data_IF_501153054604
#
_entry.id   IF_501153054604
#
_cell.length_a   1.000
_cell.length_b   1.000
_cell.length_c   1.000
_cell.angle_alpha   90.00
_cell.angle_beta   90.00
_cell.angle_gamma   90.00
#
_symmetry.space_group_name_H-M   'P 1'
#
loop_
_entity.id
_entity.type
_entity.pdbx_description
1 polymer ?
#
# COMPACT_ATOMS: atom_id res chain seq x y z
N UNK A 1 -0.26 10.51 -2.74
CA UNK A 1 -0.37 10.44 -2.03
C UNK A 1 -0.67 10.45 -1.33
N UNK A 2 -2.02 9.59 -0.63
CA UNK A 2 -2.08 10.11 0.78
C UNK A 2 -1.45 8.99 1.34
N UNK A 3 -0.80 8.79 1.94
CA UNK A 3 -0.09 7.88 3.13
C UNK A 3 -0.51 7.60 4.10
N UNK A 4 -1.91 8.12 4.31
CA UNK A 4 -2.77 7.80 5.37
C UNK A 4 -3.96 7.45 4.83
N UNK A 5 -4.28 6.35 6.09
CA UNK A 5 -5.43 5.38 5.43
C UNK A 5 -6.27 5.22 6.79
N UNK A 6 -7.64 5.57 6.90
CA UNK A 6 -8.38 5.10 8.25
C UNK A 6 -9.16 3.59 7.98
N UNK A 7 -8.44 3.00 9.36
CA UNK A 7 -9.17 1.60 9.33
C UNK A 7 -10.33 1.32 10.39
N UNK A 8 -11.10 2.75 10.53
CA UNK A 8 -11.94 2.60 11.78
C UNK A 8 -11.23 2.93 13.08
N UNK A 9 -10.77 2.07 13.98
CA UNK A 9 -10.44 2.50 15.46
C UNK A 9 -9.26 3.42 15.33
N UNK A 10 -8.53 3.10 14.15
CA UNK A 10 -6.99 3.48 13.78
C UNK A 10 -6.73 4.57 12.69
N UNK A 11 -5.94 5.04 12.53
CA UNK A 11 -5.33 5.75 11.48
C UNK A 11 -3.90 5.02 10.98
N UNK A 12 -3.67 4.74 9.98
CA UNK A 12 -2.30 4.67 9.69
C UNK A 12 -1.51 4.80 8.27
N UNK A 13 -0.61 5.47 8.77
CA UNK A 13 0.52 6.16 7.98
C UNK A 13 1.84 5.03 7.58
N UNK A 14 2.48 6.18 6.16
CA UNK A 14 3.78 5.90 5.92
C UNK A 14 4.39 6.91 6.85
N UNK A 15 5.72 6.83 7.69
CA UNK A 15 6.39 7.94 7.88
C UNK A 15 7.87 7.73 6.84
N UNK A 16 7.72 8.84 6.03
CA UNK A 16 8.58 8.14 4.53
C UNK A 16 10.08 8.62 4.76
N UNK A 17 10.54 9.72 6.07
CA UNK A 17 11.63 9.78 6.23
C UNK A 17 12.03 8.55 6.75
N UNK A 18 11.46 7.91 7.48
CA UNK A 18 11.73 6.24 8.39
C UNK A 18 11.49 5.21 7.62
N UNK A 19 10.55 5.37 6.77
CA UNK A 19 10.48 3.82 6.10
C UNK A 19 9.50 3.27 6.96
N UNK A 20 8.52 3.36 7.73
CA UNK A 20 8.02 2.82 8.56
C UNK A 20 6.48 3.06 8.53
N UNK A 21 6.06 2.07 8.76
CA UNK A 21 4.47 1.94 8.84
C UNK A 21 4.06 2.51 10.82
N UNK A 22 3.47 3.71 10.27
CA UNK A 22 2.86 4.12 12.14
C UNK A 22 1.60 4.08 12.24
N UNK A 23 1.03 3.87 13.44
CA UNK A 23 -0.69 4.12 13.34
C UNK A 23 -1.06 5.35 14.91
N UNK A 24 -2.02 5.54 14.54
CA UNK A 24 -3.02 6.66 15.65
C UNK A 24 -3.98 6.22 16.48
N UNK A 25 -4.28 6.05 17.55
CA UNK A 25 -5.25 5.46 17.47
C UNK A 25 -6.18 7.49 18.70
N UNK A 26 -5.41 8.58 18.36
CA UNK A 26 -6.60 9.69 18.57
C UNK A 26 -6.30 10.43 17.72
N UNK A 27 -6.40 10.31 16.78
CA UNK A 27 -6.77 11.33 15.34
C UNK A 27 -5.56 11.70 14.93
N UNK A 28 -4.43 11.05 14.86
CA UNK A 28 -3.33 11.68 14.25
C UNK A 28 -2.89 12.44 15.46
N UNK A 29 -3.39 12.29 16.54
CA UNK A 29 -2.46 13.57 17.65
C UNK A 29 -1.36 12.77 17.45
N UNK A 30 -0.63 11.46 17.63
CA UNK A 30 0.13 10.80 18.09
C UNK A 30 0.60 9.72 17.77
N UNK A 31 1.53 9.14 17.23
CA UNK A 31 1.71 8.16 15.93
C UNK A 31 2.53 7.30 16.68
N UNK A 32 2.83 5.94 16.47
CA UNK A 32 3.39 5.38 17.01
C UNK A 32 3.90 3.87 15.98
N UNK A 33 5.03 3.67 15.87
CA UNK A 33 5.97 2.93 14.83
C UNK A 33 4.86 1.48 15.25
N UNK A 34 4.53 0.95 14.13
CA UNK A 34 3.52 -0.41 13.73
C UNK A 34 4.60 -1.03 13.28
N UNK A 35 5.22 -1.30 12.29
CA UNK A 35 5.73 -2.06 11.32
C UNK A 35 7.54 -1.24 10.31
N UNK A 36 8.45 -1.71 10.69
CA UNK A 36 9.76 -0.93 10.38
C UNK A 36 10.69 -1.98 9.60
N UNK A 37 10.02 -3.03 8.66
CA UNK A 37 10.78 -3.94 8.27
C UNK A 37 11.20 -3.79 6.71
N UNK A 38 12.46 -3.83 6.81
CA UNK A 38 13.00 -3.54 5.02
C UNK A 38 12.78 -4.37 4.09
N UNK A 39 12.73 -5.59 4.36
CA UNK A 39 12.32 -6.27 3.70
C UNK A 39 11.33 -6.11 2.12
N UNK A 40 10.60 -5.20 2.93
CA UNK A 40 9.35 -4.87 1.90
C UNK A 40 9.83 -3.73 0.70
N UNK A 41 10.90 -3.29 1.06
CA UNK A 41 11.24 -2.26 0.07
C UNK A 41 10.66 -1.15 1.28
N UNK A 42 10.77 0.33 -0.24
CA UNK A 42 10.67 1.48 0.40
C UNK A 42 8.97 1.68 0.35
N UNK A 43 8.64 2.04 1.01
CA UNK A 43 6.76 2.51 1.53
C UNK A 43 6.25 3.51 0.76
N UNK A 44 5.63 3.68 -0.63
CA UNK A 44 5.20 4.66 -1.31
C UNK A 44 3.65 5.27 -1.58
N UNK A 45 2.95 4.06 -0.61
CA UNK A 45 1.15 4.63 -0.82
C UNK A 45 0.67 3.49 0.00
N UNK A 46 -0.71 3.47 0.57
CA UNK A 46 -1.29 2.66 1.19
C UNK A 46 -2.76 2.94 0.69
N UNK A 47 -3.23 1.62 0.63
CA UNK A 47 -4.94 1.38 0.39
C UNK A 47 -5.38 0.40 0.88
N UNK A 48 -6.85 0.48 1.68
CA UNK A 48 -7.84 0.06 2.10
C UNK A 48 -8.19 -0.55 1.19
N UNK A 49 -8.23 -2.29 0.70
CA UNK A 49 -9.42 -2.66 -0.31
C UNK A 49 -10.28 -3.74 0.74
N UNK A 50 -11.52 -3.78 0.95
CA UNK A 50 -12.00 -4.71 1.71
C UNK A 50 -11.32 -5.11 2.91
N UNK A 51 -10.76 -5.98 3.28
CA UNK A 51 -10.53 -6.18 4.17
C UNK A 51 -8.70 -5.94 4.48
N UNK A 52 -8.32 -5.71 3.43
CA UNK A 52 -6.91 -6.04 3.09
C UNK A 52 -6.29 -4.63 3.33
N UNK A 53 -5.50 -4.37 3.53
CA UNK A 53 -4.24 -3.20 3.54
C UNK A 53 -3.04 -3.31 2.56
N UNK A 54 -3.49 -2.97 1.81
CA UNK A 54 -2.30 -2.62 0.23
C UNK A 54 -1.34 -1.51 0.46
N UNK A 55 0.03 -1.76 -0.13
CA UNK A 55 1.04 -0.89 0.12
C UNK A 55 1.96 -1.20 -1.23
N UNK A 56 1.88 -0.23 -2.17
CA UNK A 56 2.99 0.12 -2.84
C UNK A 56 4.13 0.29 -1.95
N UNK A 57 5.28 -0.35 -2.67
CA UNK A 57 6.58 -0.32 -2.68
C UNK A 57 7.45 -0.26 -3.46
N UNK A 58 9.37 -0.15 -3.46
CA UNK A 58 9.51 -0.28 -4.40
C UNK A 58 10.19 -1.70 -4.90
N UNK A 59 9.34 -2.83 -4.08
CA UNK A 59 9.46 -4.18 -4.95
C UNK A 59 8.29 -4.57 -5.03
N UNK A 60 7.32 -3.72 -5.23
CA UNK A 60 6.13 -4.41 -5.74
C UNK A 60 4.52 -3.70 -4.87
N UNK A 61 3.58 -4.98 -5.13
CA UNK A 61 2.45 -4.52 -4.20
C UNK A 61 2.71 -5.60 -3.37
N UNK A 62 2.06 -5.40 -1.43
CA UNK A 62 2.08 -5.87 -0.36
C UNK A 62 1.15 -5.87 0.40
N UNK A 63 0.60 -6.96 0.60
CA UNK A 63 -0.92 -6.85 1.70
C UNK A 63 -0.68 -7.49 2.86
N UNK A 64 -1.34 -6.87 3.90
CA UNK A 64 -1.25 -6.86 5.28
C UNK A 64 -3.07 -7.17 5.27
N UNK A 65 -3.05 -8.35 6.52
CA UNK A 65 -4.30 -9.36 6.83
C UNK A 65 -4.54 -8.36 8.75
N UNK A 66 -3.74 -7.57 8.88
CA UNK A 66 -3.73 -7.36 10.35
C UNK A 66 -3.35 -5.92 10.59
N UNK A 67 -3.87 -5.25 9.79
CA UNK A 67 -3.87 -3.77 10.18
C UNK A 67 -2.29 -2.96 10.06
N UNK A 68 -1.68 -3.86 8.78
CA UNK A 68 0.00 -3.22 8.61
C UNK A 68 0.71 -3.67 9.55
N UNK A 69 0.70 -4.60 10.53
CA UNK A 69 1.91 -5.29 11.13
C UNK A 69 2.92 -6.14 10.78
N UNK A 70 2.53 -6.51 9.97
CA UNK A 70 3.41 -7.16 8.79
C UNK A 70 2.24 -7.50 7.26
N UNK A 71 3.34 -7.75 6.47
CA UNK A 71 3.11 -7.55 5.16
C UNK A 71 3.72 -8.73 4.48
N UNK A 72 2.77 -9.09 3.36
CA UNK A 72 3.48 -10.54 2.30
C UNK A 72 3.04 -9.77 0.97
N UNK A 73 3.62 -10.45 0.31
CA UNK A 73 3.84 -10.06 -1.52
C UNK A 73 3.20 -10.61 -1.94
N UNK A 74 2.13 -9.59 -3.00
CA UNK A 74 1.02 -9.72 -3.60
C UNK A 74 1.59 -10.15 -4.96
N UNK A 75 1.76 -8.81 -5.62
CA UNK A 75 2.59 -8.66 -7.07
C UNK A 75 3.78 -7.70 -7.15
N UNK A 76 5.10 -8.92 -7.43
CA UNK A 76 6.66 -8.22 -7.09
C UNK A 76 6.89 -8.16 -8.42
N UNK A 77 6.16 -8.22 -9.67
CA UNK A 77 6.38 -8.36 -11.04
C UNK A 77 6.69 -7.17 -11.47
N UNK A 78 7.82 -5.74 -10.85
CA UNK A 78 8.14 -4.48 -11.56
C UNK A 78 8.86 -4.57 -12.73
N UNK A 79 9.10 -5.90 -12.95
CA UNK A 79 9.49 -5.30 -14.65
C UNK A 79 8.58 -5.43 -15.71
N UNK A 80 7.64 -6.25 -15.77
CA UNK A 80 6.62 -5.97 -16.39
C UNK A 80 5.82 -4.66 -16.00
N UNK A 81 5.35 -4.65 -15.49
CA UNK A 81 4.21 -3.34 -14.86
C UNK A 81 4.76 -2.16 -14.84
N UNK A 82 6.08 -1.92 -14.25
CA UNK A 82 6.95 -0.55 -13.54
C UNK A 82 6.93 -0.66 -12.89
N UNK A 83 7.32 0.16 -11.96
CA UNK A 83 7.15 0.77 -10.91
C UNK A 83 6.34 1.36 -10.07
N UNK A 84 5.45 0.78 -9.09
CA UNK A 84 4.24 0.76 -8.56
C UNK A 84 4.68 2.34 -7.95
N UNK A 85 3.17 3.09 -8.08
CA UNK A 85 3.72 4.71 -7.37
C UNK A 85 2.76 4.56 -6.38
N UNK A 86 1.21 4.64 -6.58
CA UNK A 86 0.18 4.64 -5.96
C UNK A 86 -1.07 3.64 -6.66
N UNK A 87 -1.44 3.54 -5.71
CA UNK A 87 -2.81 2.88 -6.05
C UNK A 87 -4.43 3.95 -5.71
N UNK A 88 -5.10 3.25 -6.04
CA UNK A 88 -6.51 4.20 -6.34
C UNK A 88 -7.92 2.64 -6.26
N UNK A 89 -8.94 2.94 -5.37
CA UNK A 89 -9.81 2.19 -5.42
C UNK A 89 -10.98 2.52 -6.31
N UNK A 90 -11.53 2.14 -7.34
CA UNK A 90 -12.28 2.39 -8.67
C UNK A 90 -13.31 1.56 -7.92
N UNK A 91 -14.20 1.02 -7.68
CA UNK A 91 -14.82 -0.02 -6.79
C UNK A 91 -14.54 -1.21 -7.65
N UNK A 92 -15.01 -1.54 -8.47
CA UNK A 92 -14.77 -2.89 -9.03
C UNK A 92 -13.53 -3.49 -9.50
N UNK A 93 -12.35 -2.31 -9.38
CA UNK A 93 -10.94 -2.69 -9.64
C UNK A 93 -10.68 -1.45 -9.59
N UNK A 94 -9.10 -2.23 -9.06
CA UNK A 94 -7.98 -0.97 -8.30
C UNK A 94 -7.57 -0.75 -9.34
N UNK A 95 -6.98 0.53 -9.20
CA UNK A 95 -6.11 1.44 -10.61
C UNK A 95 -5.06 1.63 -9.71
N UNK A 96 -3.44 1.69 -10.28
CA UNK A 96 -2.63 1.91 -10.06
C UNK A 96 -1.54 2.58 -11.29
N UNK A 97 -0.64 3.58 -10.82
CA UNK A 97 0.11 4.65 -11.48
C UNK A 97 1.19 3.53 -11.26
N UNK A 98 2.05 3.56 -12.27
CA UNK A 98 3.47 3.00 -12.53
C UNK A 98 3.98 3.67 -13.18
N UNK A 99 5.31 3.17 -13.26
CA UNK A 99 6.25 4.21 -14.22
C UNK A 99 6.65 3.56 -15.44
N UNK A 100 5.10 2.90 -16.14
CA UNK A 100 5.28 2.40 -17.16
C UNK A 100 4.07 2.69 -17.94
N UNK A 101 2.65 3.82 -17.21
CA UNK A 101 1.65 4.22 -17.11
C UNK A 101 0.97 3.51 -16.45
N UNK A 102 -0.72 3.97 -16.51
CA UNK A 102 -1.93 3.53 -15.78
C UNK A 102 -2.22 2.17 -16.08
N UNK A 103 -2.39 0.84 -14.83
CA UNK A 103 -3.02 -0.02 -14.89
C UNK A 103 -4.19 -0.56 -13.93
N UNK A 104 -5.00 -1.02 -14.06
CA UNK A 104 -5.93 -1.73 -13.30
C UNK A 104 -5.95 -3.32 -13.34
N UNK A 105 -6.36 -3.75 -11.99
CA UNK A 105 -6.52 -5.00 -11.48
C UNK A 105 -8.11 -5.13 -11.53
N UNK A 106 -8.47 -6.86 -11.41
CA UNK A 106 -9.75 -6.86 -11.19
C UNK A 106 -9.66 -8.16 -10.34
N UNK A 107 -8.56 -8.29 -9.42
CA UNK A 107 -8.10 -9.59 -8.89
C UNK A 107 -6.97 -9.57 -7.69
N UNK A 108 -8.01 -7.59 -6.94
CA UNK A 108 -7.28 -7.22 -6.01
C UNK A 108 -5.97 -7.14 -5.77
N UNK A 109 -5.02 -7.10 -6.97
CA UNK A 109 -3.85 -6.51 -7.26
C UNK A 109 -2.95 -7.56 -7.32
N UNK A 110 -3.12 -8.84 -7.80
CA UNK A 110 -2.75 -9.88 -8.37
C UNK A 110 -1.74 -9.96 -9.18
N UNK A 111 -2.50 -9.27 -10.14
CA UNK A 111 -2.11 -9.00 -11.68
C UNK A 111 -3.06 -7.89 -12.42
N UNK A 112 -2.20 -7.31 -13.26
CA UNK A 112 -2.21 -5.89 -13.49
C UNK A 112 -2.78 -5.47 -15.36
N UNK A 113 -3.76 -5.04 -15.81
CA UNK A 113 -3.57 -4.91 -17.05
C UNK A 113 -3.36 -3.50 -17.55
N UNK A 114 -2.68 -2.68 -18.76
CA UNK A 114 -2.36 -1.55 -18.69
C UNK A 114 -3.64 -1.00 -19.66
N UNK A 115 -4.16 -0.20 -18.75
CA UNK A 115 -5.05 0.86 -19.00
C UNK A 115 -4.62 2.05 -19.98
#
# INVERSE_FOLDING_TARGET
MPQIVNLGKELVRINTQKNTVEYSQNGGRSWVMRCSNGSYGTFRDLLVYGRELLACTSKGIYVSTNEGRSFSPRCTNTSSYGDFLNLENAGTELLANTSKGLYYSRNEGRSWVKR
#
